data_IF_070318164004
#
_entry.id   IF_070318164004
#
_cell.length_a   1.000
_cell.length_b   1.000
_cell.length_c   1.000
_cell.angle_alpha   90.00
_cell.angle_beta   90.00
_cell.angle_gamma   90.00
#
_symmetry.space_group_name_H-M   'P 1'
#
loop_
_entity.id
_entity.type
_entity.pdbx_description
1 polymer ?
#
# COMPACT_ATOMS: atom_id res chain seq x y z
N UNK A 1 8.49 -1.04 17.52
CA UNK A 1 8.80 0.34 16.39
C UNK A 1 7.97 -0.80 14.83
N UNK A 2 7.28 0.43 14.44
CA UNK A 2 7.10 -0.50 12.93
C UNK A 2 6.12 0.81 11.90
N UNK A 3 5.78 0.52 11.12
CA UNK A 3 5.15 1.57 10.39
C UNK A 3 4.73 0.48 9.13
N UNK A 4 3.00 1.05 8.80
CA UNK A 4 2.26 0.87 7.84
C UNK A 4 3.04 1.26 6.37
N UNK A 5 2.90 0.35 5.50
CA UNK A 5 3.85 0.94 3.86
C UNK A 5 2.43 0.66 2.96
N UNK A 6 2.68 1.87 2.10
CA UNK A 6 1.91 1.75 1.10
C UNK A 6 2.56 1.36 -0.34
N UNK A 7 2.50 0.28 -1.40
CA UNK A 7 2.84 0.27 -2.63
C UNK A 7 2.22 1.40 -3.45
N UNK A 8 2.50 1.86 -4.44
CA UNK A 8 1.82 2.69 -5.01
C UNK A 8 3.35 2.94 -6.46
N UNK A 9 2.27 3.24 -7.77
CA UNK A 9 3.41 3.42 -9.05
C UNK A 9 3.07 4.53 -9.52
N UNK A 10 2.63 5.76 -9.12
CA UNK A 10 2.83 7.13 -9.31
C UNK A 10 2.71 7.42 -10.71
N UNK A 11 1.82 6.53 -11.26
CA UNK A 11 1.63 6.21 -12.71
C UNK A 11 0.85 7.82 -12.91
N UNK A 12 2.02 8.50 -14.17
CA UNK A 12 1.45 9.75 -15.00
C UNK A 12 0.75 8.94 -16.21
N UNK A 13 0.43 8.04 -16.55
CA UNK A 13 -0.55 7.54 -17.74
C UNK A 13 -0.85 6.21 -16.89
N UNK A 14 -2.01 5.66 -18.02
CA UNK A 14 -2.43 3.96 -17.55
C UNK A 14 -1.37 2.70 -17.45
N UNK A 15 -0.35 2.84 -19.00
CA UNK A 15 0.72 2.06 -19.35
C UNK A 15 1.88 1.77 -17.58
N UNK A 16 1.58 3.31 -17.14
CA UNK A 16 2.69 3.01 -15.57
C UNK A 16 2.03 2.35 -14.23
N UNK A 17 0.72 2.05 -14.71
CA UNK A 17 0.09 0.85 -13.74
C UNK A 17 1.18 -0.07 -13.51
N UNK A 18 1.42 -0.77 -14.76
CA UNK A 18 2.21 -1.75 -14.79
C UNK A 18 3.64 -1.97 -14.04
N UNK A 19 4.00 -0.86 -13.47
CA UNK A 19 5.49 -1.03 -12.97
C UNK A 19 5.60 -1.63 -11.57
N UNK A 20 3.74 -1.52 -11.13
CA UNK A 20 3.65 -1.83 -9.24
C UNK A 20 4.18 -3.02 -9.04
N UNK A 21 4.21 -4.07 -9.57
CA UNK A 21 4.92 -5.61 -9.52
C UNK A 21 6.28 -5.34 -8.91
N UNK A 22 7.25 -4.44 -9.29
CA UNK A 22 8.49 -4.09 -8.39
C UNK A 22 8.21 -3.73 -7.41
N UNK A 23 7.45 -2.95 -7.15
CA UNK A 23 6.97 -2.76 -5.53
C UNK A 23 6.58 -3.82 -4.95
N UNK A 24 5.60 -4.69 -5.15
CA UNK A 24 5.87 -5.63 -4.64
C UNK A 24 7.18 -6.78 -4.18
N UNK A 25 7.44 -6.55 -5.35
CA UNK A 25 8.74 -7.23 -5.39
C UNK A 25 9.72 -7.09 -4.68
N UNK A 26 10.57 -5.03 -4.24
CA UNK A 26 10.89 -4.45 -3.49
C UNK A 26 10.12 -4.97 -1.68
N UNK A 27 8.92 -4.72 -1.20
CA UNK A 27 8.56 -5.39 -0.07
C UNK A 27 8.80 -6.69 0.19
N UNK A 28 8.93 -7.84 -0.67
CA UNK A 28 9.17 -9.23 -0.76
C UNK A 28 10.67 -9.19 0.27
N UNK A 29 11.92 -7.99 -0.17
CA UNK A 29 13.11 -8.24 -0.39
C UNK A 29 13.21 -7.90 1.28
N UNK A 30 12.24 -7.07 1.68
CA UNK A 30 12.50 -5.89 2.87
C UNK A 30 11.42 -7.10 4.31
N UNK A 31 11.35 -8.16 3.32
CA UNK A 31 10.32 -8.84 4.29
C UNK A 31 9.00 -9.24 4.95
N UNK A 32 7.93 -7.71 3.57
CA UNK A 32 6.69 -7.41 4.62
C UNK A 32 6.33 -8.73 4.49
N UNK A 33 5.74 -8.34 5.22
CA UNK A 33 3.77 -9.20 5.45
C UNK A 33 2.52 -8.57 4.53
N UNK A 34 1.48 -9.46 3.92
CA UNK A 34 0.62 -8.51 3.64
C UNK A 34 -0.27 -7.72 5.29
N UNK A 35 0.39 -7.98 6.10
CA UNK A 35 0.15 -7.27 7.01
C UNK A 35 0.53 -5.49 7.58
N UNK A 36 1.71 -5.64 6.76
CA UNK A 36 2.35 -4.86 6.91
C UNK A 36 2.15 -3.57 5.58
N UNK A 37 1.35 -4.21 4.97
CA UNK A 37 1.34 -2.85 3.59
C UNK A 37 -0.22 -2.90 3.93
N UNK A 38 -0.80 -1.83 3.47
CA UNK A 38 -2.29 -0.72 3.49
C UNK A 38 -2.82 -1.62 2.55
N UNK A 39 -2.54 -1.72 1.01
CA UNK A 39 -3.22 -1.92 -0.01
C UNK A 39 -3.90 -3.32 -0.58
N UNK A 40 -3.29 -4.20 0.66
CA UNK A 40 -3.60 -5.63 1.44
C UNK A 40 -5.22 -5.45 1.89
N UNK A 41 -6.05 -4.49 2.49
CA UNK A 41 -6.92 -4.73 3.16
C UNK A 41 -8.23 -4.49 2.34
N UNK A 42 -9.33 -4.94 2.67
CA UNK A 42 -10.54 -4.40 1.98
C UNK A 42 -11.03 -2.87 1.51
N UNK A 43 -11.67 -2.64 0.60
CA UNK A 43 -12.24 -1.25 0.66
C UNK A 43 -12.62 -0.24 1.56
N UNK A 44 -13.67 -1.06 2.69
CA UNK A 44 -14.11 -0.68 3.28
C UNK A 44 -12.92 -0.40 4.80
N UNK A 45 -12.23 -1.28 4.82
CA UNK A 45 -11.49 -0.87 6.41
C UNK A 45 -10.16 -0.40 5.88
N UNK A 46 -9.81 -0.17 4.25
CA UNK A 46 -8.74 1.25 3.98
C UNK A 46 -9.25 2.65 4.09
N UNK A 47 -11.10 2.76 3.95
CA UNK A 47 -11.73 3.76 3.99
C UNK A 47 -12.01 4.44 5.66
N UNK A 48 -11.90 3.12 6.48
CA UNK A 48 -12.65 3.59 7.59
C UNK A 48 -11.07 3.88 8.82
N UNK A 49 -10.37 3.35 8.10
CA UNK A 49 -8.20 3.75 8.49
C UNK A 49 -8.09 5.29 8.26
N UNK A 50 -8.32 5.82 6.99
CA UNK A 50 -8.44 6.75 6.59
C UNK A 50 -9.32 8.34 7.52
N UNK A 51 -10.20 7.46 7.31
CA UNK A 51 -11.51 8.86 8.68
C UNK A 51 -10.81 8.65 9.81
N UNK A 52 -10.91 7.62 10.55
CA UNK A 52 -9.92 7.17 11.95
C UNK A 52 -8.49 8.30 12.04
N UNK A 53 -7.38 8.41 10.79
CA UNK A 53 -6.84 8.93 11.20
C UNK A 53 -6.74 10.87 10.76
N UNK A 54 -7.90 11.14 9.97
CA UNK A 54 -8.24 12.22 9.58
C UNK A 54 -8.91 12.81 11.23
N UNK A 55 -9.11 12.01 12.13
CA UNK A 55 -10.34 12.72 13.38
C UNK A 55 -8.93 12.94 14.60
N UNK A 56 -7.66 12.30 14.10
CA UNK A 56 -6.95 12.50 15.34
C UNK A 56 -6.05 13.72 15.23
#
# INVERSE_FOLDING_TARGET
YGCLLAIDSDAHHPDGLEIIRYGVMQARRAWAEPDDIINTRPLEEFLSYIQERNEE
#
